data_IF_081024103653
#
_entry.id   IF_081024103653
#
_cell.length_a   1.000
_cell.length_b   1.000
_cell.length_c   1.000
_cell.angle_alpha   90.00
_cell.angle_beta   90.00
_cell.angle_gamma   90.00
#
_symmetry.space_group_name_H-M   'P 1'
#
loop_
_entity.id
_entity.type
_entity.pdbx_description
1 polymer ?
#
# COMPACT_ATOMS: atom_id res chain seq x y z
N UNK A 1 -25.86 53.48 -30.40
CA UNK A 1 -27.25 53.11 -30.07
C UNK A 1 -27.26 52.26 -30.81
N UNK A 2 -27.26 50.73 -30.13
CA UNK A 2 -28.54 50.28 -28.85
C UNK A 2 -29.55 50.12 -29.86
N UNK A 3 -29.39 48.39 -30.35
CA UNK A 3 -30.70 47.65 -29.67
C UNK A 3 -30.26 46.03 -29.40
N UNK A 4 -30.07 45.57 -28.50
CA UNK A 4 -29.94 44.14 -28.69
C UNK A 4 -31.35 43.46 -28.82
N UNK A 5 -31.54 42.32 -29.17
CA UNK A 5 -32.50 41.46 -29.65
C UNK A 5 -31.98 40.11 -28.58
N UNK A 6 -32.76 39.51 -27.69
CA UNK A 6 -32.37 38.53 -27.25
C UNK A 6 -32.84 37.42 -27.77
N UNK A 7 -32.47 36.18 -27.96
CA UNK A 7 -32.18 34.80 -28.40
C UNK A 7 -33.00 34.23 -27.01
N UNK A 8 -34.16 33.40 -26.82
CA UNK A 8 -33.89 32.45 -25.83
C UNK A 8 -34.30 31.34 -26.68
N UNK A 9 -33.58 30.71 -25.84
CA UNK A 9 -33.27 28.94 -26.14
C UNK A 9 -33.94 28.28 -24.96
N UNK A 10 -35.00 27.85 -25.04
CA UNK A 10 -35.11 26.81 -23.52
C UNK A 10 -34.76 25.53 -24.11
N UNK A 11 -33.70 25.49 -23.26
CA UNK A 11 -32.51 23.80 -23.55
C UNK A 11 -33.06 23.30 -22.31
N UNK A 12 -34.72 22.48 -21.90
CA UNK A 12 -34.98 21.31 -21.10
C UNK A 12 -33.78 20.36 -20.94
N UNK A 13 -32.77 20.52 -20.50
CA UNK A 13 -32.00 19.54 -19.75
C UNK A 13 -31.90 19.02 -18.36
N UNK A 14 -32.77 17.81 -18.56
CA UNK A 14 -32.50 17.28 -16.96
C UNK A 14 -31.36 16.97 -17.00
N UNK A 15 -30.71 17.31 -15.77
CA UNK A 15 -29.46 17.61 -14.89
C UNK A 15 -29.68 16.48 -14.03
N UNK A 16 -29.50 15.41 -13.99
CA UNK A 16 -29.14 14.02 -13.80
C UNK A 16 -28.39 14.46 -12.42
N UNK A 17 -28.35 14.86 -11.41
CA UNK A 17 -27.58 15.27 -10.30
C UNK A 17 -26.31 13.89 -10.35
N UNK A 18 -25.55 13.58 -10.64
CA UNK A 18 -24.75 12.69 -10.39
C UNK A 18 -23.83 13.03 -9.05
N UNK A 19 -24.52 12.37 -8.16
CA UNK A 19 -23.27 12.52 -6.85
C UNK A 19 -22.16 11.97 -6.97
N UNK A 20 -21.39 12.73 -7.47
CA UNK A 20 -19.81 11.46 -7.29
C UNK A 20 -19.39 10.71 -5.98
N UNK A 21 -19.78 9.82 -5.56
CA UNK A 21 -19.66 8.98 -4.38
C UNK A 21 -18.05 9.00 -4.25
N UNK A 22 -17.48 9.91 -3.29
CA UNK A 22 -16.19 10.01 -3.05
C UNK A 22 -15.45 9.15 -2.67
N UNK A 23 -16.01 7.96 -2.26
CA UNK A 23 -15.78 6.69 -1.93
C UNK A 23 -16.57 5.47 -2.20
N UNK A 24 -15.62 4.70 -3.06
CA UNK A 24 -16.22 3.51 -3.64
C UNK A 24 -16.50 2.36 -2.33
N UNK A 25 -17.31 2.90 -1.36
CA UNK A 25 -16.99 1.43 -0.28
C UNK A 25 -18.81 1.85 -0.36
N UNK A 26 -19.55 1.92 -0.91
CA UNK A 26 -21.27 1.70 -1.22
C UNK A 26 -21.63 0.54 -0.63
N UNK A 27 -22.13 0.77 0.65
CA UNK A 27 -23.01 -1.00 1.09
C UNK A 27 -24.16 -1.22 -0.21
N UNK A 28 -24.23 -1.63 -1.32
CA UNK A 28 -25.28 -2.04 -2.31
C UNK A 28 -26.16 -3.04 -0.96
N UNK A 29 -27.63 -2.72 -0.98
CA UNK A 29 -28.45 -3.01 -0.29
C UNK A 29 -29.02 -4.75 -1.05
N UNK A 30 -28.56 -5.62 -0.59
CA UNK A 30 -28.45 -7.04 -0.71
C UNK A 30 -29.99 -7.54 -0.37
N UNK A 31 -30.75 -7.96 -1.67
CA UNK A 31 -32.23 -7.98 -1.54
C UNK A 31 -31.96 -9.82 -0.71
N UNK A 32 -32.74 -9.74 0.33
CA UNK A 32 -33.23 -10.71 1.14
C UNK A 32 -33.69 -11.74 0.62
N UNK A 33 -33.79 -13.11 0.21
CA UNK A 33 -34.00 -14.39 0.30
C UNK A 33 -33.33 -15.23 0.13
N UNK A 34 -34.47 -16.09 0.97
CA UNK A 34 -33.94 -17.46 1.46
C UNK A 34 -33.39 -18.26 2.30
N UNK A 35 -33.85 -19.15 3.45
CA UNK A 35 -33.28 -19.88 4.57
C UNK A 35 -33.88 -21.15 3.99
N UNK A 36 -33.22 -22.46 3.68
CA UNK A 36 -33.54 -24.00 4.39
C UNK A 36 -32.58 -24.20 4.98
N UNK A 37 -32.50 -24.76 6.24
CA UNK A 37 -32.10 -26.12 7.23
C UNK A 37 -30.70 -26.59 6.89
N UNK A 38 -30.46 -26.93 7.86
CA UNK A 38 -29.07 -27.77 8.19
C UNK A 38 -29.72 -29.32 7.95
N UNK A 39 -28.08 -30.14 7.69
CA UNK A 39 -27.73 -31.52 8.44
C UNK A 39 -26.31 -31.68 8.61
N UNK A 40 -26.01 -32.41 9.67
CA UNK A 40 -24.92 -32.58 10.35
C UNK A 40 -23.82 -33.55 10.38
N UNK A 41 -22.84 -33.73 10.36
CA UNK A 41 -21.40 -34.62 10.66
C UNK A 41 -20.59 -34.67 9.42
N UNK A 42 -19.09 -34.79 10.01
CA UNK A 42 -18.45 -35.17 11.09
C UNK A 42 -16.75 -34.86 11.38
N UNK A 43 -16.37 -34.28 12.38
CA UNK A 43 -15.00 -34.83 12.63
C UNK A 43 -13.66 -34.26 12.00
N UNK A 44 -13.13 -33.62 12.14
CA UNK A 44 -11.29 -33.71 12.11
C UNK A 44 -10.89 -33.02 13.14
N UNK A 45 -10.27 -33.65 14.15
CA UNK A 45 -9.50 -33.10 15.52
C UNK A 45 -7.69 -33.03 14.34
N UNK A 46 -7.15 -31.66 14.72
CA UNK A 46 -5.56 -31.49 14.65
C UNK A 46 -5.16 -30.41 15.63
N UNK A 47 -4.55 -30.63 16.95
CA UNK A 47 -3.65 -29.64 17.50
C UNK A 47 -4.15 -28.41 17.17
N UNK A 48 -4.53 -27.67 18.32
CA UNK A 48 -4.45 -26.56 18.84
C UNK A 48 -2.86 -26.24 19.75
N UNK A 49 -2.19 -25.19 20.00
CA UNK A 49 -0.88 -24.89 20.42
C UNK A 49 -1.69 -23.66 20.96
N UNK A 50 -2.03 -23.96 22.33
CA UNK A 50 -2.27 -22.60 23.29
C UNK A 50 -1.51 -21.68 23.20
N UNK A 51 -2.19 -20.52 22.80
CA UNK A 51 -1.47 -19.00 22.89
C UNK A 51 -2.78 -18.42 24.30
N UNK A 52 -1.57 -18.74 25.47
CA UNK A 52 -2.51 -17.72 26.78
C UNK A 52 -2.71 -16.56 26.09
N UNK A 53 -3.42 -15.75 26.38
CA UNK A 53 -4.32 -14.39 26.62
C UNK A 53 -4.25 -14.14 28.13
N UNK A 54 -2.71 -13.70 28.42
CA UNK A 54 -2.82 -13.39 29.85
C UNK A 54 -2.73 -11.55 29.46
N UNK A 55 -3.91 -10.94 30.49
CA UNK A 55 -4.08 -9.53 30.11
C UNK A 55 -2.80 -9.01 30.70
N UNK A 56 -2.62 -7.98 29.89
CA UNK A 56 -1.62 -6.77 30.34
C UNK A 56 -2.49 -5.72 29.93
N UNK A 57 -2.93 -4.67 30.21
CA UNK A 57 -3.17 -3.11 30.49
C UNK A 57 -2.15 -2.54 30.29
N UNK A 58 -1.63 -2.14 28.93
CA UNK A 58 -0.24 -1.15 29.11
C UNK A 58 0.37 -0.92 28.15
N UNK A 59 0.40 0.35 27.55
CA UNK A 59 0.99 0.90 26.03
C UNK A 59 0.30 0.81 25.05
N UNK A 60 -0.39 2.21 24.30
CA UNK A 60 -0.34 2.18 22.93
C UNK A 60 0.72 2.32 22.04
N UNK A 61 0.73 0.64 21.47
CA UNK A 61 1.42 0.24 20.31
C UNK A 61 2.66 1.39 19.48
N UNK A 62 3.29 1.25 20.42
CA UNK A 62 5.11 2.16 20.04
C UNK A 62 4.94 1.48 18.53
N UNK A 63 4.95 2.71 17.32
CA UNK A 63 5.41 2.25 16.34
C UNK A 63 6.44 0.86 15.86
N UNK A 64 7.14 0.78 16.36
CA UNK A 64 8.31 -0.59 16.78
C UNK A 64 7.64 -1.96 17.01
N UNK A 65 6.70 -1.64 17.90
CA UNK A 65 6.08 -3.06 18.23
C UNK A 65 4.96 -3.69 17.13
N UNK A 66 4.35 -2.49 16.52
CA UNK A 66 3.72 -2.92 14.79
C UNK A 66 4.67 -3.15 14.06
N UNK A 67 6.25 -2.75 13.79
CA UNK A 67 7.20 -2.97 12.56
C UNK A 67 7.61 -4.51 12.91
N UNK A 68 7.98 -4.85 14.04
CA UNK A 68 8.51 -5.88 14.72
C UNK A 68 7.68 -6.73 14.47
N UNK A 69 6.52 -6.63 14.65
CA UNK A 69 5.22 -7.94 14.45
C UNK A 69 5.02 -8.05 13.06
N UNK A 70 4.61 -7.21 11.83
CA UNK A 70 4.01 -7.39 10.94
C UNK A 70 5.30 -7.31 9.80
N UNK A 71 6.40 -6.43 9.88
CA UNK A 71 7.63 -6.31 9.18
C UNK A 71 6.96 -4.67 8.34
N UNK A 72 5.96 -4.27 8.81
CA UNK A 72 5.64 -2.86 8.43
C UNK A 72 5.17 -1.84 9.13
N UNK A 73 5.90 -0.51 8.29
CA UNK A 73 5.19 1.05 9.29
C UNK A 73 3.49 0.53 9.32
N UNK A 74 2.81 1.47 10.86
CA UNK A 74 1.30 0.96 10.62
C UNK A 74 1.24 1.86 9.44
N UNK A 75 1.67 2.73 8.79
CA UNK A 75 0.44 3.84 8.02
C UNK A 75 0.80 2.72 6.04
N UNK A 76 2.06 1.75 6.18
CA UNK A 76 2.37 0.64 5.23
C UNK A 76 0.95 -0.68 5.61
N UNK A 77 0.99 -1.06 6.74
CA UNK A 77 0.40 -2.26 7.03
C UNK A 77 -1.31 -1.87 6.86
N UNK A 78 -2.13 -0.20 7.68
CA UNK A 78 -2.75 0.37 7.08
C UNK A 78 -3.67 0.22 5.59
N UNK A 79 -2.35 0.63 4.47
CA UNK A 79 -2.45 0.63 2.99
C UNK A 79 -2.44 -0.81 2.98
N UNK A 80 -1.98 -1.66 3.47
CA UNK A 80 -2.30 -3.27 3.30
C UNK A 80 -3.37 -3.97 3.38
N UNK A 81 -4.12 -2.85 4.70
CA UNK A 81 -5.22 -3.82 5.38
C UNK A 81 -6.27 -2.72 4.65
N UNK A 82 -5.99 -1.66 4.05
CA UNK A 82 -7.19 -1.12 3.10
C UNK A 82 -7.78 -2.08 1.89
N UNK A 83 -6.30 -1.66 1.30
CA UNK A 83 -6.37 -2.68 0.09
C UNK A 83 -7.29 -4.39 0.27
N UNK A 84 -6.72 -5.05 1.22
CA UNK A 84 -7.32 -6.23 1.34
C UNK A 84 -8.84 -6.35 1.53
N UNK A 85 -9.19 -5.08 2.69
CA UNK A 85 -10.45 -4.77 2.96
C UNK A 85 -11.32 -4.64 1.33
N UNK A 86 -11.00 -3.67 0.81
CA UNK A 86 -11.49 -3.29 -0.74
C UNK A 86 -12.03 -4.38 -1.85
N UNK A 87 -10.81 -5.19 -1.74
CA UNK A 87 -10.92 -6.05 -2.60
C UNK A 87 -11.25 -7.39 -2.14
N UNK A 88 -11.44 -7.26 -1.07
CA UNK A 88 -11.79 -8.79 -0.27
C UNK A 88 -13.67 -9.18 0.55
N UNK A 89 -13.95 -7.69 0.73
CA UNK A 89 -15.19 -7.27 1.11
C UNK A 89 -16.61 -7.84 0.24
N UNK A 90 -17.74 -8.93 0.75
CA UNK A 90 -17.85 -9.34 -0.27
C UNK A 90 -18.03 -10.41 -0.59
N UNK A 91 -16.73 -10.83 -0.73
CA UNK A 91 -16.16 -11.83 -1.74
C UNK A 91 -15.28 -13.44 -1.11
N UNK A 92 -14.54 -12.63 -0.15
CA UNK A 92 -14.07 -13.53 0.81
C UNK A 92 -14.20 -13.70 2.40
N UNK A 93 -14.59 -12.59 3.07
CA UNK A 93 -15.16 -12.50 3.95
C UNK A 93 -15.99 -11.52 3.98
N UNK A 94 -17.54 -11.45 5.09
CA UNK A 94 -18.46 -10.93 5.49
C UNK A 94 -18.46 -10.89 6.85
N UNK A 95 -17.97 -9.46 6.92
CA UNK A 95 -17.65 -8.42 7.86
C UNK A 95 -19.46 -8.34 8.68
N UNK A 96 -19.91 -8.55 9.95
CA UNK A 96 -21.25 -8.56 10.66
C UNK A 96 -21.20 -6.59 9.95
N UNK A 97 -22.55 -6.49 10.10
CA UNK A 97 -22.71 -4.82 9.72
C UNK A 97 -22.35 -4.17 10.97
N UNK A 98 -22.19 -4.33 11.65
CA UNK A 98 -21.59 -3.47 12.75
C UNK A 98 -20.45 -3.39 13.01
N UNK A 99 -19.57 -4.52 12.35
CA UNK A 99 -18.18 -4.27 11.74
C UNK A 99 -17.95 -3.54 10.94
N UNK A 100 -18.66 -3.64 10.06
CA UNK A 100 -18.68 -2.85 8.45
C UNK A 100 -18.84 -1.31 8.85
N UNK A 101 -19.83 -1.16 9.71
CA UNK A 101 -20.21 0.56 10.23
C UNK A 101 -18.51 0.76 11.17
N UNK A 102 -18.10 0.13 11.61
CA UNK A 102 -16.89 0.60 12.42
C UNK A 102 -15.70 0.30 11.73
N UNK A 103 -15.17 -0.58 10.93
CA UNK A 103 -14.26 -0.44 9.76
C UNK A 103 -14.44 0.86 8.84
N UNK A 104 -15.83 1.27 8.18
CA UNK A 104 -16.14 2.59 7.52
C UNK A 104 -16.01 3.81 8.29
N UNK A 105 -16.16 3.27 9.68
CA UNK A 105 -16.21 5.20 10.64
C UNK A 105 -14.50 5.26 10.83
N UNK A 106 -13.99 3.82 11.29
CA UNK A 106 -12.30 4.30 11.29
C UNK A 106 -11.19 4.37 9.88
N UNK A 107 -12.02 4.43 9.09
CA UNK A 107 -11.34 4.85 7.51
C UNK A 107 -11.74 6.40 7.86
N UNK A 108 -12.71 6.73 7.76
CA UNK A 108 -13.26 8.02 7.97
C UNK A 108 -12.74 8.88 8.98
N UNK A 109 -12.27 8.46 10.03
CA UNK A 109 -11.51 8.94 11.23
C UNK A 109 -9.90 9.24 10.52
N UNK A 110 -9.21 8.14 9.78
CA UNK A 110 -7.93 8.38 9.67
C UNK A 110 -8.20 9.17 7.94
N UNK A 111 -8.70 9.39 7.67
CA UNK A 111 -9.03 10.56 6.32
C UNK A 111 -9.12 11.82 6.91
N UNK A 112 -10.43 12.05 7.71
CA UNK A 112 -11.14 12.98 7.85
C UNK A 112 -10.88 14.13 9.03
N UNK A 113 -10.27 13.22 10.07
CA UNK A 113 -10.10 13.11 11.59
C UNK A 113 -11.07 13.22 11.93
N UNK A 114 -11.68 13.59 13.21
CA UNK A 114 -12.96 13.42 14.11
C UNK A 114 -14.35 14.33 13.60
N UNK A 115 -15.21 13.28 13.76
CA UNK A 115 -16.50 13.57 12.72
C UNK A 115 -16.78 15.11 13.34
N UNK A 116 -17.09 15.97 12.46
CA UNK A 116 -17.70 17.47 12.28
C UNK A 116 -18.98 17.93 12.23
N UNK A 117 -20.30 17.95 12.58
CA UNK A 117 -21.88 17.43 12.30
C UNK A 117 -21.56 19.11 11.66
N UNK A 118 -21.16 19.93 11.58
CA UNK A 118 -21.10 21.40 10.61
C UNK A 118 -20.50 21.34 9.23
N UNK A 119 -20.04 20.14 9.10
CA UNK A 119 -19.56 19.28 7.83
C UNK A 119 -19.88 18.50 7.22
N UNK A 120 -20.91 18.28 7.90
CA UNK A 120 -21.80 16.52 7.09
C UNK A 120 -23.21 16.92 7.29
N UNK A 121 -23.98 16.89 5.76
CA UNK A 121 -25.22 17.19 5.28
C UNK A 121 -26.22 16.46 6.58
N UNK A 122 -26.79 17.05 6.36
CA UNK A 122 -28.43 15.92 7.52
C UNK A 122 -28.80 14.80 6.81
N UNK A 123 -28.79 13.75 7.30
CA UNK A 123 -29.23 12.45 6.79
C UNK A 123 -30.62 12.59 6.73
N UNK A 124 -31.83 12.67 5.98
CA UNK A 124 -32.97 12.18 5.93
C UNK A 124 -33.19 11.13 7.14
N UNK A 125 -34.59 11.41 7.92
CA UNK A 125 -35.41 10.54 8.56
C UNK A 125 -35.44 8.84 7.64
N UNK A 126 -35.46 8.84 7.08
CA UNK A 126 -35.58 7.44 6.12
C UNK A 126 -33.97 6.68 5.57
N UNK A 127 -32.80 7.58 5.82
CA UNK A 127 -31.65 6.68 5.14
C UNK A 127 -31.08 6.44 6.75
N UNK A 128 -31.72 5.57 7.15
CA UNK A 128 -31.03 4.54 8.61
C UNK A 128 -29.61 4.10 8.33
N UNK A 129 -29.49 3.75 7.16
CA UNK A 129 -27.69 3.40 7.10
C UNK A 129 -26.91 4.70 7.33
N UNK A 130 -27.49 5.60 6.55
CA UNK A 130 -26.62 7.25 6.73
C UNK A 130 -26.75 7.52 8.37
N UNK A 131 -27.72 7.50 8.88
CA UNK A 131 -27.35 8.12 10.40
C UNK A 131 -27.01 6.91 11.02
N UNK A 132 -26.75 5.22 10.56
CA UNK A 132 -25.69 4.29 11.43
C UNK A 132 -24.43 5.22 11.12
N UNK A 133 -23.99 5.35 9.76
CA UNK A 133 -22.93 5.67 9.82
C UNK A 133 -22.18 6.74 10.24
N UNK A 134 -22.94 7.57 10.17
CA UNK A 134 -23.18 9.06 11.23
C UNK A 134 -22.75 8.90 12.58
N UNK A 135 -23.61 8.00 13.02
CA UNK A 135 -23.30 7.57 14.54
C UNK A 135 -22.73 6.97 15.19
N UNK A 136 -21.74 5.86 14.17
CA UNK A 136 -20.44 5.10 14.31
C UNK A 136 -19.12 6.04 14.61
N UNK A 137 -19.36 6.97 13.32
CA UNK A 137 -18.01 7.57 13.30
C UNK A 137 -17.86 8.82 14.37
N UNK A 138 -19.28 9.26 14.92
CA UNK A 138 -19.15 10.08 15.99
C UNK A 138 -19.03 9.48 17.50
N UNK A 139 -19.01 8.32 17.25
CA UNK A 139 -18.90 7.23 18.43
C UNK A 139 -17.39 7.38 18.76
N UNK A 140 -16.64 7.37 17.91
CA UNK A 140 -15.30 7.58 18.28
C UNK A 140 -14.60 8.82 18.46
N UNK A 141 -14.89 9.96 18.76
CA UNK A 141 -14.59 11.27 19.18
C UNK A 141 -13.32 11.74 18.55
N UNK A 142 -12.49 12.33 19.87
CA UNK A 142 -11.40 12.53 19.29
C UNK A 142 -10.27 11.46 19.09
N UNK A 143 -11.02 10.58 18.84
CA UNK A 143 -9.62 9.36 18.55
C UNK A 143 -8.14 10.05 17.28
N UNK A 144 -7.50 9.75 17.81
CA UNK A 144 -6.27 9.76 17.01
C UNK A 144 -5.91 9.36 15.47
N UNK A 145 -5.51 9.83 14.73
CA UNK A 145 -5.25 8.97 12.83
C UNK A 145 -4.18 7.82 13.59
N UNK A 146 -3.47 7.60 14.32
CA UNK A 146 -2.85 5.91 13.97
C UNK A 146 -3.34 5.16 14.96
N UNK A 147 -4.40 5.90 16.60
CA UNK A 147 -4.81 4.98 17.30
C UNK A 147 -6.07 4.35 15.65
N UNK A 148 -6.81 5.24 15.23
CA UNK A 148 -7.83 4.68 13.75
C UNK A 148 -7.28 3.43 12.86
N UNK A 149 -5.84 3.68 12.79
CA UNK A 149 -5.29 3.07 11.46
C UNK A 149 -5.12 1.56 12.31
N UNK A 150 -4.55 1.55 13.81
CA UNK A 150 -4.44 0.23 14.50
C UNK A 150 -5.87 -0.33 14.52
N UNK A 151 -6.75 0.13 14.95
CA UNK A 151 -7.78 -0.43 15.57
C UNK A 151 -8.78 -0.74 14.15
N UNK A 152 -8.31 -0.14 12.90
CA UNK A 152 -8.93 -0.66 11.77
C UNK A 152 -7.84 -2.00 11.29
N UNK A 153 -6.76 -2.29 11.81
CA UNK A 153 -6.18 -3.07 11.31
C UNK A 153 -6.73 -4.53 12.00
N UNK A 154 -6.17 -3.86 13.41
CA UNK A 154 -6.87 -5.20 14.88
C UNK A 154 -8.24 -5.42 14.26
N UNK A 155 -9.46 -5.00 13.78
CA UNK A 155 -10.91 -5.03 13.82
C UNK A 155 -10.73 -6.31 12.17
N UNK A 156 -10.25 -5.32 10.89
CA UNK A 156 -10.08 -6.48 9.97
C UNK A 156 -9.29 -7.82 9.88
N UNK A 157 -8.06 -7.85 10.89
CA UNK A 157 -7.70 -9.42 11.27
C UNK A 157 -8.89 -10.06 12.27
N UNK A 158 -8.83 -9.48 13.20
CA UNK A 158 -10.39 -10.20 13.89
C UNK A 158 -11.64 -11.12 12.85
N UNK A 159 -11.60 -10.05 12.12
CA UNK A 159 -12.88 -10.56 11.00
C UNK A 159 -12.83 -10.93 9.47
N UNK A 160 -11.39 -11.51 9.41
CA UNK A 160 -10.82 -12.30 8.54
C UNK A 160 -9.46 -12.54 9.03
N UNK A 161 -9.22 -14.03 9.21
CA UNK A 161 -8.08 -15.04 9.27
C UNK A 161 -6.89 -14.52 8.22
N UNK A 162 -7.44 -14.28 7.07
CA UNK A 162 -6.78 -14.60 5.78
C UNK A 162 -5.67 -13.22 5.70
N UNK A 163 -5.88 -12.28 6.12
CA UNK A 163 -5.30 -10.90 6.29
C UNK A 163 -4.05 -11.41 6.70
N UNK A 164 -3.85 -12.12 7.88
CA UNK A 164 -2.29 -12.21 8.43
C UNK A 164 -1.60 -12.83 7.59
N UNK A 165 -1.92 -13.95 6.79
CA UNK A 165 -1.26 -14.69 5.70
C UNK A 165 -0.77 -13.62 4.36
N UNK A 166 -1.73 -13.02 4.28
CA UNK A 166 -1.91 -11.61 2.58
C UNK A 166 -0.65 -11.01 3.55
N UNK A 167 -0.79 -10.47 4.49
CA UNK A 167 0.62 -8.52 4.88
C UNK A 167 1.79 -10.15 4.77
N UNK A 168 1.68 -11.50 5.55
CA UNK A 168 3.01 -12.30 5.15
C UNK A 168 3.29 -12.17 4.15
N UNK A 169 2.91 -12.44 3.05
CA UNK A 169 3.14 -12.41 1.42
C UNK A 169 3.35 -11.63 0.97
N UNK A 170 3.17 -10.47 1.11
CA UNK A 170 3.63 -9.03 0.85
C UNK A 170 5.09 -9.12 1.47
N UNK A 171 5.41 -9.28 2.88
CA UNK A 171 6.00 -9.00 3.27
C UNK A 171 7.68 -9.58 2.27
N UNK A 172 7.35 -11.24 2.43
CA UNK A 172 8.54 -12.04 1.45
C UNK A 172 8.30 -11.18 0.01
N UNK A 173 7.29 -10.50 -0.85
CA UNK A 173 7.72 -10.43 -1.91
C UNK A 173 8.36 -9.17 -1.90
N UNK A 174 8.15 -8.07 -0.66
CA UNK A 174 9.16 -6.44 -0.41
C UNK A 174 10.75 -6.95 -0.70
N UNK A 175 10.89 -8.02 0.10
CA UNK A 175 12.29 -8.54 0.73
C UNK A 175 13.01 -8.96 -0.33
N UNK A 176 12.43 -9.82 -1.29
CA UNK A 176 12.75 -10.49 -2.47
C UNK A 176 12.50 -9.25 -3.66
N UNK A 177 11.80 -8.42 -3.53
CA UNK A 177 12.24 -7.51 -4.59
C UNK A 177 13.65 -6.58 -4.77
N UNK A 178 13.48 -5.76 -3.18
CA UNK A 178 14.46 -5.22 -2.57
C UNK A 178 16.42 -6.59 -2.44
N UNK A 179 16.19 -7.87 -2.60
CA UNK A 179 17.34 -8.29 -2.65
C UNK A 179 17.93 -8.35 -3.80
N UNK A 180 16.62 -8.21 -5.04
CA UNK A 180 16.68 -8.53 -6.19
C UNK A 180 17.35 -6.99 -6.76
N UNK A 181 17.26 -6.39 -6.52
CA UNK A 181 17.50 -4.66 -6.65
C UNK A 181 18.98 -4.47 -6.42
N UNK A 182 19.04 -4.77 -4.85
CA UNK A 182 20.05 -5.16 -4.69
C UNK A 182 21.54 -6.03 -5.62
N UNK A 183 20.93 -6.92 -5.87
CA UNK A 183 21.65 -7.88 -6.40
C UNK A 183 22.28 -7.48 -7.88
N UNK A 184 21.09 -6.58 -8.55
CA UNK A 184 21.60 -6.07 -9.93
C UNK A 184 22.41 -5.00 -9.46
N UNK A 185 22.09 -4.18 -8.76
CA UNK A 185 23.12 -2.88 -8.27
C UNK A 185 24.64 -3.88 -8.17
N UNK A 186 24.64 -4.78 -7.58
CA UNK A 186 26.26 -5.18 -7.28
C UNK A 186 26.88 -5.64 -8.76
N UNK A 187 25.92 -6.61 -9.79
CA UNK A 187 26.42 -6.73 -10.49
C UNK A 187 26.58 -5.92 -11.63
N UNK A 188 26.09 -4.66 -11.30
CA UNK A 188 26.40 -3.97 -12.46
C UNK A 188 27.82 -2.52 -11.64
N UNK A 189 27.79 -2.55 -10.72
CA UNK A 189 28.93 -2.09 -10.26
C UNK A 189 29.98 -2.97 -10.21
N UNK A 190 30.07 -4.19 -9.83
CA UNK A 190 30.93 -5.29 -10.79
C UNK A 190 31.49 -5.37 -11.96
N UNK A 191 30.24 -5.24 -12.49
CA UNK A 191 30.79 -5.22 -14.22
C UNK A 191 31.71 -3.26 -14.84
N UNK A 192 31.45 -2.10 -13.79
CA UNK A 192 31.97 -1.31 -14.05
C UNK A 192 33.53 -1.53 -13.44
N UNK A 193 33.36 -1.68 -12.63
CA UNK A 193 34.90 -1.95 -12.47
C UNK A 193 35.43 -3.05 -13.11
N UNK A 194 35.39 -3.90 -13.61
CA UNK A 194 36.18 -4.84 -14.91
C UNK A 194 36.20 -4.04 -16.25
N UNK A 195 35.32 -3.10 -16.40
CA UNK A 195 35.62 -2.55 -17.49
C UNK A 195 36.50 -1.58 -17.22
N UNK A 196 36.66 -0.41 -16.45
CA UNK A 196 37.66 -0.15 -16.21
C UNK A 196 38.56 -0.31 -15.51
N UNK A 197 39.28 -1.63 -14.84
CA UNK A 197 40.34 -2.23 -15.07
C UNK A 197 41.06 -3.15 -16.55
N UNK A 198 40.05 -3.39 -17.07
CA UNK A 198 40.15 -3.94 -18.86
C UNK A 198 40.53 -2.76 -19.81
N UNK A 199 39.86 -1.13 -19.45
CA UNK A 199 40.56 0.00 -19.85
C UNK A 199 41.23 0.65 -19.54
N UNK A 200 42.04 0.15 -17.96
CA UNK A 200 43.34 0.73 -17.73
C UNK A 200 44.49 -0.41 -18.25
N UNK A 201 44.53 -1.49 -18.32
CA UNK A 201 44.88 -2.65 -18.61
C UNK A 201 45.29 -2.34 -20.53
N UNK A 202 44.42 -1.80 -21.13
CA UNK A 202 44.55 -1.19 -22.70
C UNK A 202 45.38 0.05 -22.90
N UNK A 203 45.16 0.95 -21.65
CA UNK A 203 45.67 2.12 -21.83
C UNK A 203 47.49 1.86 -21.60
N UNK A 204 47.41 1.29 -20.34
CA UNK A 204 49.05 0.25 -19.79
C UNK A 204 49.80 -0.36 -20.91
N UNK A 205 48.96 -0.93 -21.53
CA UNK A 205 49.88 -1.84 -22.42
C UNK A 205 49.93 -0.91 -23.94
N UNK A 206 48.98 -0.01 -24.29
CA UNK A 206 49.58 0.93 -25.40
C UNK A 206 50.41 1.79 -25.04
N UNK A 207 50.69 2.70 -24.00
CA UNK A 207 51.83 3.46 -23.70
C UNK A 207 53.07 2.60 -23.21
N UNK A 208 52.97 1.59 -23.01
CA UNK A 208 54.07 0.41 -23.50
C UNK A 208 54.78 0.15 -24.62
N UNK A 209 53.63 -0.13 -25.64
CA UNK A 209 53.91 -0.42 -27.41
C UNK A 209 55.05 1.10 -27.74
N UNK A 210 53.91 2.15 -27.50
CA UNK A 210 54.63 3.13 -27.64
C UNK A 210 56.34 4.06 -26.79
N UNK A 211 56.34 3.29 -25.75
CA UNK A 211 57.34 3.51 -25.23
C UNK A 211 58.52 2.70 -25.58
N UNK A 212 57.80 1.32 -26.22
CA UNK A 212 58.90 0.73 -26.81
C UNK A 212 59.25 0.81 -28.29
N UNK A 213 58.90 1.32 -28.49
CA UNK A 213 58.74 1.85 -30.36
C UNK A 213 59.78 3.44 -30.22
N UNK A 214 59.49 4.04 -29.32
CA UNK A 214 60.02 5.38 -28.94
C UNK A 214 61.45 4.82 -29.19
N UNK A 215 61.85 3.84 -27.97
CA UNK A 215 63.32 3.39 -28.01
C UNK A 215 64.18 3.02 -29.02
N UNK A 216 63.25 2.36 -29.59
CA UNK A 216 63.98 1.42 -30.85
C UNK A 216 64.48 2.60 -31.87
N UNK A 217 63.45 3.29 -31.79
CA UNK A 217 63.97 4.35 -33.13
C UNK A 217 64.94 5.45 -32.82
N UNK A 218 65.28 5.07 -31.28
CA UNK A 218 66.56 6.28 -30.23
C UNK A 218 67.23 5.07 -30.50
N UNK A 219 67.28 3.81 -30.56
CA UNK A 219 68.46 3.26 -30.62
C UNK A 219 69.33 3.09 -32.36
N UNK A 220 67.82 2.92 -33.31
CA UNK A 220 68.19 2.63 -34.40
C UNK A 220 69.27 4.58 -34.58
N UNK A 221 68.57 5.48 -34.58
CA UNK A 221 68.95 6.76 -34.74
C UNK A 221 70.56 7.21 -34.20
N UNK A 222 70.59 6.27 -32.89
CA UNK A 222 72.35 6.40 -32.52
C UNK A 222 73.14 5.69 -33.25
N UNK A 223 72.36 4.05 -33.56
CA UNK A 223 73.37 3.03 -34.59
C UNK A 223 74.04 3.52 -35.82
N UNK A 224 72.73 4.57 -36.77
CA UNK A 224 73.19 5.27 -37.90
C UNK A 224 74.63 6.46 -37.45
N UNK A 225 73.95 6.98 -36.39
CA UNK A 225 75.42 8.41 -35.96
C UNK A 225 76.70 7.95 -36.28
N UNK A 226 76.40 6.41 -35.41
CA UNK A 226 78.11 6.22 -34.91
C UNK A 226 78.62 5.25 -36.45
N UNK A 227 77.79 4.66 -37.77
CA UNK A 227 78.60 4.70 -38.85
C UNK A 227 79.37 5.67 -39.64
N UNK A 228 78.29 6.86 -39.47
CA UNK A 228 78.91 7.95 -40.23
C UNK A 228 80.26 8.84 -40.07
#
# INVERSE_FOLDING_TARGET
MATEVQSGDLNSANSSRLEVSIDGLTLSPDSEGEQEQAEASAAHSAGNPELSDDGEEGDPASSATIEGRWGFSLVELYGLALRFFKEKDGKAFHPTYEDKLRLVALHKQVLLGPYNPDASPEVGFFDVLGNDRRKEWASLGNMEKDEAMLEFVKLLNKCCSLFAPFVASHKIEKEEEEEEQRRREEEERERLRQEEERRRREEEERLRREEEERRQVEEERLRVEQQK
#
